data_IF_489121861384
#
_entry.id   IF_489121861384
#
_cell.length_a   1.000
_cell.length_b   1.000
_cell.length_c   1.000
_cell.angle_alpha   90.00
_cell.angle_beta   90.00
_cell.angle_gamma   90.00
#
_symmetry.space_group_name_H-M   'P 1'
#
loop_
_entity.id
_entity.type
_entity.pdbx_description
1 polymer ?
#
# COMPACT_ATOMS: atom_id res chain seq x y z
N UNK A 1 18.23 44.09 -29.50
CA UNK A 1 18.12 42.68 -28.92
C UNK A 1 18.15 43.03 -27.31
N UNK A 2 18.73 43.85 -26.40
CA UNK A 2 19.06 43.67 -25.19
C UNK A 2 17.10 43.34 -23.88
N UNK A 3 16.32 43.85 -24.57
CA UNK A 3 15.24 44.24 -23.86
C UNK A 3 14.60 43.16 -24.09
N UNK A 4 14.50 42.36 -24.98
CA UNK A 4 13.34 41.00 -25.09
C UNK A 4 13.66 39.54 -23.89
N UNK A 5 14.86 39.93 -24.07
CA UNK A 5 15.47 38.58 -22.93
C UNK A 5 15.18 38.83 -21.65
N UNK A 6 14.77 39.77 -20.93
CA UNK A 6 14.64 40.27 -19.47
C UNK A 6 13.36 39.97 -19.20
N UNK A 7 12.27 40.26 -20.42
CA UNK A 7 10.75 40.14 -20.20
C UNK A 7 10.19 38.69 -20.01
N UNK A 8 11.02 37.43 -20.82
CA UNK A 8 10.93 36.23 -20.87
C UNK A 8 11.50 35.40 -19.56
N UNK A 9 12.49 35.84 -18.98
CA UNK A 9 12.89 35.18 -17.76
C UNK A 9 12.04 36.23 -16.58
N UNK A 10 11.53 37.00 -16.66
CA UNK A 10 10.61 37.33 -15.44
C UNK A 10 8.86 36.45 -15.33
N UNK A 11 8.86 35.73 -16.64
CA UNK A 11 7.36 35.22 -17.00
C UNK A 11 7.65 33.68 -16.17
N UNK A 12 8.84 33.67 -16.71
CA UNK A 12 9.15 31.94 -15.94
C UNK A 12 9.31 31.78 -14.44
N UNK A 13 9.78 33.26 -13.94
CA UNK A 13 9.97 33.16 -12.57
C UNK A 13 8.94 33.31 -11.69
N UNK A 14 7.50 34.19 -12.53
CA UNK A 14 6.48 34.43 -11.83
C UNK A 14 5.41 32.42 -11.99
N UNK A 15 5.94 32.02 -12.96
CA UNK A 15 5.29 30.72 -12.95
C UNK A 15 5.67 29.68 -11.63
N UNK A 16 6.56 30.08 -11.29
CA UNK A 16 7.17 29.12 -10.57
C UNK A 16 6.64 28.73 -9.20
N UNK A 17 5.64 29.91 -9.04
CA UNK A 17 5.27 30.00 -7.53
C UNK A 17 3.77 29.98 -7.04
N UNK A 18 3.21 28.75 -7.99
CA UNK A 18 2.17 28.17 -7.69
C UNK A 18 1.91 26.67 -7.77
N UNK A 19 2.95 25.90 -7.00
CA UNK A 19 2.69 24.44 -6.45
C UNK A 19 3.18 24.42 -4.71
N UNK A 20 2.27 25.40 -4.12
CA UNK A 20 2.12 25.22 -2.52
C UNK A 20 1.78 23.53 -2.56
N UNK A 21 2.23 22.52 -2.68
CA UNK A 21 1.89 21.32 -1.91
C UNK A 21 1.87 21.18 -0.61
N UNK A 22 0.83 21.63 0.12
CA UNK A 22 0.07 21.24 0.70
C UNK A 22 0.74 19.79 1.76
N UNK A 23 2.04 19.63 1.80
CA UNK A 23 1.99 18.22 2.36
C UNK A 23 1.70 18.03 3.75
N UNK A 24 0.57 17.18 3.67
CA UNK A 24 -0.24 17.26 4.71
C UNK A 24 0.29 16.01 5.92
N UNK A 25 1.25 16.55 6.71
CA UNK A 25 2.15 15.02 7.05
C UNK A 25 1.43 15.15 8.53
N UNK A 26 0.44 15.83 8.70
CA UNK A 26 -0.72 15.60 10.18
C UNK A 26 -2.10 14.73 9.91
N UNK A 27 -1.91 13.76 9.20
CA UNK A 27 -3.08 12.59 9.33
C UNK A 27 -3.54 12.42 10.99
N UNK A 28 -3.86 13.37 12.12
CA UNK A 28 -4.78 13.14 12.72
C UNK A 28 -6.01 12.24 11.93
N UNK A 29 -6.67 11.28 12.89
CA UNK A 29 -7.89 11.06 12.93
C UNK A 29 -8.35 12.35 13.94
N UNK A 30 -9.45 12.80 12.98
CA UNK A 30 -9.59 14.29 13.64
C UNK A 30 -10.32 14.27 15.01
N UNK A 31 -10.34 14.94 15.98
CA UNK A 31 -10.35 15.05 17.17
C UNK A 31 -11.71 14.51 18.11
N UNK A 32 -12.45 13.87 17.44
CA UNK A 32 -13.99 13.24 17.83
C UNK A 32 -15.00 14.59 17.81
N UNK A 33 -16.38 13.61 18.85
CA UNK A 33 -17.32 15.26 18.63
C UNK A 33 -16.54 15.83 20.41
N UNK A 34 -17.32 16.43 20.93
CA UNK A 34 -16.83 17.15 22.36
C UNK A 34 -17.59 16.25 23.49
N UNK A 35 -18.13 15.00 23.21
CA UNK A 35 -18.64 14.37 24.12
C UNK A 35 -17.72 13.22 24.79
N UNK A 36 -16.40 13.26 23.32
CA UNK A 36 -15.44 12.22 23.19
C UNK A 36 -14.08 13.16 23.79
N UNK A 37 -13.69 14.40 23.14
CA UNK A 37 -12.37 14.88 23.59
C UNK A 37 -12.33 15.72 24.70
N UNK A 38 -13.98 16.05 25.23
CA UNK A 38 -13.57 16.81 26.74
C UNK A 38 -13.35 15.65 27.60
N UNK A 39 -13.49 14.52 27.57
CA UNK A 39 -13.02 13.76 28.78
C UNK A 39 -11.82 12.67 28.75
N UNK A 40 -11.78 12.81 27.38
CA UNK A 40 -10.03 12.46 27.23
C UNK A 40 -8.86 13.41 27.46
N UNK A 41 -9.56 14.69 27.52
CA UNK A 41 -7.91 15.46 27.92
C UNK A 41 -8.07 15.70 29.29
N UNK A 42 -6.96 16.46 29.64
CA UNK A 42 -6.44 16.99 31.03
C UNK A 42 -7.34 18.12 32.02
N UNK A 43 -7.33 19.55 30.53
CA UNK A 43 -8.18 20.65 31.02
C UNK A 43 -8.61 20.85 29.64
N UNK A 44 -9.95 21.92 30.21
CA UNK A 44 -11.19 22.36 28.92
C UNK A 44 -11.51 24.33 29.27
N UNK A 45 -10.72 24.75 28.40
CA UNK A 45 -10.71 26.24 29.13
C UNK A 45 -11.16 27.45 27.82
N UNK A 46 -11.78 28.25 27.74
CA UNK A 46 -11.62 29.55 26.87
C UNK A 46 -10.36 29.95 27.59
N UNK A 47 -9.93 31.03 26.39
CA UNK A 47 -9.02 32.01 26.97
C UNK A 47 -8.20 33.04 26.04
N UNK A 48 -7.84 34.45 25.99
CA UNK A 48 -7.60 34.92 25.10
C UNK A 48 -5.78 34.56 25.42
N UNK A 49 -4.97 34.72 24.03
CA UNK A 49 -3.62 34.19 24.20
C UNK A 49 -2.89 35.55 24.14
N UNK A 50 -2.46 35.60 25.64
CA UNK A 50 -1.29 37.13 25.73
C UNK A 50 -0.23 37.07 25.45
N UNK A 51 0.55 35.65 25.08
CA UNK A 51 2.04 35.65 25.05
C UNK A 51 2.45 34.11 24.45
N UNK A 52 3.30 34.51 23.23
CA UNK A 52 3.79 33.08 22.67
C UNK A 52 5.59 33.17 23.02
N UNK A 53 5.77 32.71 23.66
CA UNK A 53 7.74 32.18 23.64
C UNK A 53 7.99 30.80 23.24
N UNK A 54 9.31 30.83 22.82
CA UNK A 54 10.09 29.28 22.49
C UNK A 54 10.11 29.10 23.73
N UNK A 55 9.87 27.56 23.59
CA UNK A 55 10.35 26.43 24.72
C UNK A 55 10.97 25.22 24.06
N UNK A 56 11.59 24.38 24.75
CA UNK A 56 12.27 22.59 24.36
C UNK A 56 11.61 21.78 24.95
N UNK A 57 11.71 20.74 24.73
CA UNK A 57 10.83 19.57 24.93
C UNK A 57 12.60 18.35 25.65
N UNK A 58 12.89 18.25 26.72
CA UNK A 58 13.80 17.32 27.27
C UNK A 58 12.74 15.35 26.70
N UNK A 59 12.40 15.56 25.94
CA UNK A 59 12.43 13.96 25.47
C UNK A 59 13.82 13.31 24.92
N UNK A 60 13.92 12.17 25.51
CA UNK A 60 15.03 11.15 24.97
C UNK A 60 15.06 11.20 23.20
N UNK A 61 14.04 11.25 22.54
CA UNK A 61 14.47 11.17 20.91
C UNK A 61 14.47 12.56 20.34
N UNK A 62 13.94 13.80 21.13
CA UNK A 62 14.11 14.95 20.60
C UNK A 62 14.49 16.29 21.39
N UNK A 63 15.72 15.99 21.90
CA UNK A 63 16.08 16.50 23.05
C UNK A 63 16.32 17.88 22.75
N UNK A 64 16.23 19.11 22.86
CA UNK A 64 16.13 20.41 22.58
C UNK A 64 15.35 20.78 21.02
N UNK A 65 14.22 20.19 20.78
CA UNK A 65 13.83 20.24 19.55
C UNK A 65 12.49 21.62 19.90
N UNK A 66 12.81 23.19 19.41
CA UNK A 66 11.74 23.92 19.62
C UNK A 66 10.42 23.97 19.78
N UNK A 67 9.81 23.92 20.65
CA UNK A 67 8.06 24.30 21.00
C UNK A 67 7.74 25.79 20.88
N UNK A 68 6.65 26.08 21.25
CA UNK A 68 5.65 26.94 21.21
C UNK A 68 4.80 27.01 23.10
N UNK A 69 5.38 27.89 23.83
CA UNK A 69 5.08 28.00 25.32
C UNK A 69 3.73 29.38 24.88
N UNK A 70 2.45 28.71 25.09
CA UNK A 70 1.59 30.34 24.81
C UNK A 70 0.90 30.07 26.30
N UNK A 71 0.77 31.29 26.56
CA UNK A 71 0.00 31.83 27.93
C UNK A 71 -1.14 32.32 27.20
N UNK A 72 -1.83 31.78 28.36
CA UNK A 72 -3.40 32.17 28.17
C UNK A 72 -4.02 32.85 29.23
N UNK A 73 -5.08 34.36 29.34
CA UNK A 73 -5.67 35.02 30.33
C UNK A 73 -7.00 33.97 29.91
N UNK A 74 -7.34 33.42 30.71
CA UNK A 74 -8.63 32.72 31.21
C UNK A 74 -9.65 32.93 31.48
N UNK A 75 -10.31 32.89 30.72
CA UNK A 75 -12.26 33.92 30.85
C UNK A 75 -13.02 32.36 31.41
N UNK A 76 -13.24 31.37 31.28
CA UNK A 76 -14.27 30.28 31.64
C UNK A 76 -13.33 29.13 31.90
N UNK A 77 -13.21 28.20 32.91
CA UNK A 77 -13.09 27.29 32.85
C UNK A 77 -13.83 25.71 33.02
N UNK A 78 -13.76 24.73 32.67
CA UNK A 78 -14.63 23.69 32.22
C UNK A 78 -14.43 22.49 32.87
N UNK A 79 -12.88 22.48 32.55
CA UNK A 79 -12.25 20.72 33.42
C UNK A 79 -10.90 20.97 33.58
N UNK A 80 -10.66 20.73 34.74
CA UNK A 80 -9.35 20.45 35.38
C UNK A 80 -7.80 22.09 35.47
N UNK A 81 -8.52 22.72 34.37
CA UNK A 81 -8.06 24.20 34.34
C UNK A 81 -8.04 24.78 36.01
N UNK A 82 -7.28 25.50 36.41
CA UNK A 82 -7.14 26.24 37.36
C UNK A 82 -6.14 27.27 37.57
N UNK A 83 -6.80 28.75 37.58
CA UNK A 83 -6.44 29.65 37.82
C UNK A 83 -6.58 30.99 36.50
N UNK A 84 -6.04 32.49 37.09
CA UNK A 84 -6.50 32.90 35.51
C UNK A 84 -5.68 33.35 34.80
N UNK A 85 -4.32 32.31 34.75
CA UNK A 85 -2.82 32.25 33.53
C UNK A 85 -2.86 30.78 33.35
N UNK A 86 -2.81 30.09 32.31
CA UNK A 86 -2.69 28.83 32.18
C UNK A 86 -1.82 29.18 30.69
N UNK A 87 -0.76 28.12 31.00
CA UNK A 87 0.27 27.57 30.09
C UNK A 87 0.36 26.23 29.22
N UNK A 88 -0.14 26.45 27.90
CA UNK A 88 0.08 25.04 27.39
C UNK A 88 1.18 25.18 26.26
N UNK A 89 1.78 24.28 25.96
CA UNK A 89 2.63 23.73 25.31
C UNK A 89 2.39 23.26 23.20
N UNK A 90 2.77 24.03 22.18
CA UNK A 90 2.13 23.49 21.16
C UNK A 90 3.35 23.37 20.34
N UNK A 91 3.48 22.47 19.22
CA UNK A 91 4.54 22.01 18.46
C UNK A 91 4.44 23.72 17.54
N UNK A 92 5.48 23.69 16.28
CA UNK A 92 5.80 24.74 15.32
C UNK A 92 4.71 24.89 14.15
N UNK A 93 3.85 23.33 14.31
CA UNK A 93 3.26 23.22 12.97
C UNK A 93 3.90 22.47 11.77
N UNK A 94 3.32 22.32 10.90
CA UNK A 94 3.61 21.07 9.75
C UNK A 94 3.83 19.87 10.17
N UNK A 95 4.66 18.94 10.28
CA UNK A 95 4.76 17.29 11.06
C UNK A 95 4.78 17.32 12.57
N UNK A 96 4.49 18.20 12.98
CA UNK A 96 4.50 18.31 14.79
C UNK A 96 2.73 18.15 14.92
N UNK A 97 2.57 18.59 14.71
CA UNK A 97 0.94 18.94 15.20
C UNK A 97 0.70 19.90 15.60
N UNK A 98 1.46 21.09 15.88
CA UNK A 98 1.39 22.15 16.67
C UNK A 98 0.20 23.28 16.04
N UNK A 99 -0.67 23.70 17.19
CA UNK A 99 -1.60 24.74 16.64
C UNK A 99 -1.20 25.79 16.84
N UNK A 100 -1.83 26.44 15.57
CA UNK A 100 -1.67 27.84 15.35
C UNK A 100 -1.92 29.28 15.75
N UNK A 101 -1.72 29.26 16.94
CA UNK A 101 -2.25 30.08 18.24
C UNK A 101 -1.59 31.71 17.61
N UNK A 102 -2.62 32.14 18.06
CA UNK A 102 -2.13 34.24 17.57
C UNK A 102 -2.40 34.77 18.93
N UNK A 103 -1.59 35.65 19.29
CA UNK A 103 -1.72 36.68 20.51
C UNK A 103 -2.77 37.77 20.15
N UNK A 104 -3.62 38.15 21.10
CA UNK A 104 -4.40 38.75 21.39
C UNK A 104 -6.15 38.08 20.88
N UNK A 105 -6.15 36.69 20.13
CA UNK A 105 -7.20 36.42 19.65
C UNK A 105 -7.07 35.01 20.98
N UNK A 106 -8.89 34.82 21.30
CA UNK A 106 -9.95 34.00 22.59
C UNK A 106 -9.50 32.59 21.34
N UNK A 107 -9.50 31.25 22.39
CA UNK A 107 -9.83 30.19 21.94
C UNK A 107 -10.44 29.29 23.01
N UNK A 108 -11.32 28.40 22.54
CA UNK A 108 -11.47 27.27 23.21
C UNK A 108 -9.97 26.11 23.37
N UNK A 109 -9.80 25.63 24.39
CA UNK A 109 -8.44 25.19 24.24
C UNK A 109 -8.72 23.86 25.26
N UNK A 110 -8.62 22.62 24.25
CA UNK A 110 -8.50 21.52 24.47
C UNK A 110 -7.22 20.83 24.80
N UNK A 111 -6.46 20.56 26.08
CA UNK A 111 -5.13 20.39 26.50
C UNK A 111 -4.76 18.96 27.37
N UNK A 112 -4.06 18.59 26.66
CA UNK A 112 -3.74 16.89 27.84
C UNK A 112 -2.36 17.52 28.30
N UNK A 113 -2.46 16.61 29.59
CA UNK A 113 -1.27 16.65 30.34
C UNK A 113 -0.25 15.43 30.00
N UNK A 114 0.89 16.06 29.78
CA UNK A 114 1.83 15.12 29.55
C UNK A 114 2.56 14.30 30.38
N UNK A 115 2.51 13.09 31.15
CA UNK A 115 2.74 12.22 31.95
C UNK A 115 4.37 12.70 32.32
N UNK A 116 5.12 12.73 31.41
CA UNK A 116 7.18 12.85 31.55
C UNK A 116 6.86 13.99 31.93
N UNK A 117 6.60 15.35 32.05
CA UNK A 117 7.08 16.92 32.42
C UNK A 117 5.67 17.03 33.27
N UNK A 118 4.56 16.40 33.11
CA UNK A 118 3.51 17.26 33.83
C UNK A 118 2.77 18.36 33.48
N UNK A 119 3.20 18.75 32.21
CA UNK A 119 2.74 20.32 31.63
C UNK A 119 1.61 19.54 30.71
N UNK A 120 1.49 20.66 30.48
CA UNK A 120 -0.11 20.81 29.43
C UNK A 120 0.27 21.17 28.31
N UNK A 121 -0.62 20.38 27.11
CA UNK A 121 0.40 20.47 25.70
C UNK A 121 -1.41 20.56 24.66
N UNK A 122 -1.33 21.02 23.62
CA UNK A 122 -2.49 21.58 22.78
C UNK A 122 -1.92 21.43 21.19
N UNK A 123 -2.43 20.62 20.62
CA UNK A 123 -2.36 20.72 18.73
C UNK A 123 -3.97 20.49 18.24
N UNK A 124 -3.28 20.76 16.69
CA UNK A 124 -4.75 20.99 16.21
C UNK A 124 -5.55 18.95 16.34
N UNK A 125 -4.91 18.61 16.50
CA UNK A 125 -5.29 17.09 16.88
C UNK A 125 -6.03 16.55 18.23
N UNK A 126 -6.03 18.07 18.49
CA UNK A 126 -7.37 17.95 19.79
C UNK A 126 -8.22 19.00 19.03
N UNK A 127 -9.54 19.00 19.97
CA UNK A 127 -10.50 19.76 19.58
C UNK A 127 -10.64 21.64 19.55
N UNK A 128 -9.20 22.07 19.82
CA UNK A 128 -8.85 23.14 20.08
C UNK A 128 -9.41 24.11 18.91
N UNK A 129 -10.27 25.05 18.77
CA UNK A 129 -10.35 26.24 18.22
C UNK A 129 -10.41 27.45 18.67
N UNK A 130 -10.83 28.26 17.17
CA UNK A 130 -10.99 29.94 17.76
C UNK A 130 -12.54 29.83 18.77
N UNK A 131 -12.59 31.11 19.19
CA UNK A 131 -13.74 30.68 20.11
C UNK A 131 -15.29 31.15 19.39
N UNK A 132 -14.85 31.70 18.01
CA UNK A 132 -16.22 32.25 17.64
C UNK A 132 -16.98 30.23 16.94
N UNK A 133 -15.84 29.93 16.64
CA UNK A 133 -16.08 28.98 16.05
C UNK A 133 -16.27 27.33 16.68
N UNK A 134 -16.29 27.32 18.35
CA UNK A 134 -16.14 26.21 19.43
C UNK A 134 -18.03 26.69 19.75
N UNK A 135 -18.86 26.94 18.70
CA UNK A 135 -20.29 26.73 19.46
C UNK A 135 -20.99 25.02 19.33
N UNK A 136 -20.69 24.30 18.72
CA UNK A 136 -20.66 22.93 19.25
C UNK A 136 -20.28 22.45 20.50
N UNK A 137 -18.96 22.73 20.93
CA UNK A 137 -18.18 22.55 22.20
C UNK A 137 -18.98 22.77 23.34
N UNK A 138 -19.52 24.48 23.02
CA UNK A 138 -19.82 25.01 24.09
C UNK A 138 -21.12 24.44 24.77
N UNK A 139 -21.77 24.36 23.53
CA UNK A 139 -23.44 23.73 23.31
C UNK A 139 -23.38 22.46 24.49
N UNK A 140 -22.81 21.69 24.18
CA UNK A 140 -22.42 20.21 24.87
C UNK A 140 -21.84 20.39 25.92
N UNK A 141 -20.37 21.21 26.37
CA UNK A 141 -20.43 21.26 27.60
C UNK A 141 -21.13 21.89 28.62
N UNK A 142 -22.11 23.05 28.15
CA UNK A 142 -22.97 24.12 28.91
C UNK A 142 -24.10 23.10 29.67
N UNK A 143 -24.44 22.25 28.04
CA UNK A 143 -25.71 21.47 28.91
C UNK A 143 -25.19 20.07 29.78
N UNK A 144 -24.41 19.80 30.01
CA UNK A 144 -23.28 19.11 30.50
C UNK A 144 -24.09 18.90 32.02
N UNK A 145 -24.34 19.99 32.57
CA UNK A 145 -25.19 19.74 34.02
C UNK A 145 -26.55 19.33 33.48
N UNK A 146 -27.07 19.78 32.81
CA UNK A 146 -28.37 19.24 32.90
C UNK A 146 -28.75 17.98 32.05
N UNK A 147 -27.82 17.26 31.21
CA UNK A 147 -27.56 15.99 30.61
C UNK A 147 -27.85 15.28 31.29
N UNK A 148 -28.94 13.85 30.35
CA UNK A 148 -29.17 12.60 31.13
C UNK A 148 -27.58 11.42 31.98
N UNK A 149 -28.03 10.80 32.84
CA UNK A 149 -27.13 10.17 33.19
C UNK A 149 -26.73 8.92 32.31
N UNK A 150 -25.57 8.32 31.80
CA UNK A 150 -25.11 7.52 31.00
C UNK A 150 -24.67 8.15 29.62
N UNK A 151 -23.33 7.19 29.20
CA UNK A 151 -22.35 7.50 27.96
C UNK A 151 -23.29 6.76 26.54
N UNK A 152 -23.05 7.34 25.38
CA UNK A 152 -22.73 6.72 24.07
C UNK A 152 -21.72 5.98 23.48
N UNK A 153 -21.88 5.12 23.00
CA UNK A 153 -21.15 4.08 22.00
C UNK A 153 -21.69 4.70 20.65
N UNK A 154 -20.78 4.73 19.92
CA UNK A 154 -21.46 4.75 18.42
C UNK A 154 -20.26 4.47 17.41
N UNK A 155 -20.80 4.53 16.25
CA UNK A 155 -19.89 4.29 15.40
C UNK A 155 -20.51 3.68 13.60
N UNK A 156 -19.68 4.25 12.68
CA UNK A 156 -19.79 3.53 11.26
C UNK A 156 -18.93 2.51 10.99
N UNK A 157 -19.75 1.57 10.34
CA UNK A 157 -19.27 0.03 9.58
C UNK A 157 -19.04 0.45 8.35
N UNK A 158 -17.76 0.40 8.17
CA UNK A 158 -17.79 0.32 6.09
C UNK A 158 -17.69 -0.99 5.61
N UNK A 159 -17.69 -1.01 4.45
CA UNK A 159 -17.08 -2.05 3.52
C UNK A 159 -16.25 -1.12 2.70
N UNK A 160 -14.68 -2.03 2.65
CA UNK A 160 -13.56 -1.68 1.87
C UNK A 160 -13.41 -2.78 0.80
N UNK A 161 -12.71 -2.50 -0.50
CA UNK A 161 -12.71 -3.43 -0.99
C UNK A 161 -11.23 -3.19 -1.57
N UNK A 162 -9.90 -4.15 -1.75
CA UNK A 162 -8.74 -4.11 -2.29
C UNK A 162 -8.74 -4.24 -3.83
N UNK A 163 -8.64 -2.93 -4.49
CA UNK A 163 -8.54 -2.72 -5.61
C UNK A 163 -7.33 -3.20 -6.14
N UNK A 164 -7.02 -2.94 -7.67
CA UNK A 164 -5.92 -3.55 -8.32
C UNK A 164 -4.86 -2.81 -7.44
N UNK A 165 -3.80 -4.13 -7.24
CA UNK A 165 -2.07 -3.70 -7.97
C UNK A 165 -1.33 -3.25 -6.02
N UNK A 166 -1.61 -2.04 -6.23
CA UNK A 166 -1.34 -1.07 -5.53
C UNK A 166 -2.07 -1.10 -3.92
N UNK A 167 -2.33 -1.61 -3.15
CA UNK A 167 -2.89 -1.56 -2.01
C UNK A 167 -4.04 -1.04 -1.47
N UNK A 168 -4.73 0.06 -2.44
CA UNK A 168 -5.46 1.06 -2.31
C UNK A 168 -6.17 0.27 -1.85
N UNK A 169 -7.71 0.78 -0.96
CA UNK A 169 -8.63 -0.17 -0.50
C UNK A 169 -9.94 1.49 -1.14
N UNK A 170 -10.26 0.65 -1.86
CA UNK A 170 -11.73 2.08 -2.37
C UNK A 170 -13.42 1.63 -1.10
N UNK A 171 -13.32 2.50 -0.84
CA UNK A 171 -14.82 2.53 0.15
C UNK A 171 -15.95 1.58 -0.88
N UNK A 172 -16.54 0.86 -0.45
CA UNK A 172 -17.63 0.01 -1.31
C UNK A 172 -18.51 0.34 -1.02
N UNK A 173 -18.79 0.29 0.49
CA UNK A 173 -20.48 1.52 0.90
C UNK A 173 -20.78 0.95 2.73
N UNK A 174 -21.40 1.74 3.09
CA UNK A 174 -21.48 1.56 4.52
C UNK A 174 -22.17 -0.28 4.86
N UNK A 175 -21.51 -0.80 5.97
CA UNK A 175 -22.13 -2.23 6.04
C UNK A 175 -23.27 -2.16 7.08
N UNK A 176 -24.61 -2.43 6.80
CA UNK A 176 -25.79 -2.38 7.41
C UNK A 176 -26.07 -4.06 7.84
N UNK A 177 -26.94 -3.76 8.78
CA UNK A 177 -27.03 -5.27 9.17
C UNK A 177 -26.32 -5.69 9.90
N UNK A 178 -24.81 -5.05 10.58
CA UNK A 178 -24.19 -5.77 11.43
C UNK A 178 -24.16 -5.62 12.65
N UNK A 179 -24.29 -7.04 13.31
CA UNK A 179 -24.22 -7.01 14.81
C UNK A 179 -23.31 -6.95 15.57
N UNK A 180 -23.44 -5.66 16.04
CA UNK A 180 -22.57 -5.24 16.97
C UNK A 180 -22.63 -5.02 18.43
N UNK A 181 -22.17 -5.82 19.88
CA UNK A 181 -22.35 -6.01 20.62
C UNK A 181 -21.11 -5.24 21.84
N UNK A 182 -21.83 -4.02 21.90
CA UNK A 182 -20.89 -3.76 23.48
C UNK A 182 -21.25 -4.12 24.94
N UNK A 183 -20.18 -4.98 25.36
CA UNK A 183 -19.40 -5.32 26.29
C UNK A 183 -18.88 -4.83 27.86
N UNK A 184 -19.30 -4.87 28.81
CA UNK A 184 -18.80 -4.50 30.01
C UNK A 184 -19.71 -3.74 31.32
N UNK A 185 -19.15 -3.57 32.30
CA UNK A 185 -19.45 -2.76 33.75
C UNK A 185 -20.92 -4.23 34.21
N UNK A 186 -20.80 -5.66 33.79
CA UNK A 186 -21.96 -6.16 33.53
C UNK A 186 -23.37 -6.13 32.68
N UNK A 187 -22.78 -5.36 32.22
CA UNK A 187 -24.03 -4.89 30.58
C UNK A 187 -23.13 -5.98 29.56
N UNK A 188 -24.33 -6.16 28.66
CA UNK A 188 -24.22 -6.52 27.12
C UNK A 188 -25.28 -6.21 26.31
N UNK A 189 -25.23 -5.32 25.30
CA UNK A 189 -25.87 -4.62 25.12
C UNK A 189 -25.76 -4.97 23.54
N UNK A 190 -26.62 -5.62 22.63
CA UNK A 190 -26.85 -5.42 20.74
C UNK A 190 -27.15 -4.32 20.20
N UNK A 191 -26.59 -3.82 19.42
CA UNK A 191 -27.06 -2.82 18.23
C UNK A 191 -26.88 -3.91 16.65
N UNK A 192 -27.28 -3.10 15.76
CA UNK A 192 -27.15 -4.02 14.31
C UNK A 192 -27.01 -2.50 13.57
N UNK A 193 -25.95 -2.15 12.76
CA UNK A 193 -25.92 -1.11 11.83
C UNK A 193 -27.10 -1.06 11.10
N UNK A 194 -27.36 0.56 10.54
CA UNK A 194 -28.42 1.02 9.03
C UNK A 194 -27.92 0.85 8.31
N UNK A 195 -28.98 1.76 7.59
CA UNK A 195 -28.53 1.58 6.05
C UNK A 195 -27.41 2.36 5.90
N UNK A 196 -26.75 3.48 6.52
CA UNK A 196 -25.73 3.63 6.76
C UNK A 196 -24.32 3.15 6.99
N UNK A 197 -24.48 2.33 7.79
CA UNK A 197 -23.57 1.38 8.30
C UNK A 197 -23.25 1.84 9.86
N UNK A 198 -24.48 2.93 10.72
CA UNK A 198 -24.31 3.60 11.87
C UNK A 198 -24.59 2.05 12.80
N UNK A 199 -23.96 2.43 13.96
CA UNK A 199 -24.76 1.91 14.92
C UNK A 199 -24.52 2.92 16.27
N UNK A 200 -25.60 2.47 17.16
CA UNK A 200 -25.25 3.57 18.29
C UNK A 200 -26.04 2.67 19.76
N UNK A 201 -25.20 2.85 20.36
CA UNK A 201 -25.34 2.14 22.20
C UNK A 201 -25.62 3.62 23.16
N UNK A 202 -27.01 3.62 24.07
CA UNK A 202 -26.84 4.73 24.91
C UNK A 202 -27.12 4.32 26.33
N UNK A 203 -27.30 4.80 26.86
CA UNK A 203 -27.21 5.21 28.54
C UNK A 203 -26.03 3.95 29.07
N UNK A 204 -25.10 3.69 29.03
CA UNK A 204 -23.69 3.23 29.77
C UNK A 204 -23.37 3.79 30.23
N UNK A 205 -23.00 3.22 32.06
CA UNK A 205 -22.92 3.43 32.91
C UNK A 205 -21.45 3.66 32.55
N UNK A 206 -20.51 4.53 33.49
CA UNK A 206 -18.90 4.94 33.18
C UNK A 206 -18.32 3.58 33.11
N UNK A 207 -17.17 3.75 32.70
CA UNK A 207 -16.05 2.76 32.59
C UNK A 207 -15.67 2.20 31.54
N UNK A 208 -15.33 0.86 31.44
CA UNK A 208 -14.80 0.36 30.43
C UNK A 208 -15.49 -0.71 29.41
N UNK A 209 -15.55 -0.46 28.22
CA UNK A 209 -16.42 -1.97 27.47
C UNK A 209 -15.11 -2.53 26.37
N UNK A 210 -16.15 -3.26 26.01
CA UNK A 210 -15.43 -3.94 24.52
C UNK A 210 -16.54 -3.94 23.78
N UNK A 211 -15.94 -3.38 22.33
CA UNK A 211 -17.19 -3.75 21.20
C UNK A 211 -16.30 -4.82 20.39
N UNK A 212 -17.76 -5.21 19.90
CA UNK A 212 -17.55 -7.29 19.17
C UNK A 212 -17.86 -6.88 18.35
N UNK A 213 -18.09 -6.70 17.27
CA UNK A 213 -18.55 -6.65 15.93
C UNK A 213 -18.39 -8.23 15.43
N UNK A 214 -19.83 -8.84 15.13
CA UNK A 214 -20.03 -10.26 14.37
C UNK A 214 -19.85 -9.92 12.89
N UNK A 215 -18.61 -10.67 12.56
CA UNK A 215 -17.71 -10.35 11.14
C UNK A 215 -18.89 -11.88 10.33
N UNK A 216 -19.49 -11.01 8.74
CA UNK A 216 -20.45 -12.25 8.55
C UNK A 216 -19.33 -12.99 7.75
N UNK A 217 -19.99 -13.90 6.82
CA UNK A 217 -19.28 -14.55 5.81
C UNK A 217 -18.64 -14.15 4.74
N UNK A 218 -18.06 -14.54 3.95
CA UNK A 218 -17.32 -13.51 2.82
C UNK A 218 -17.13 -12.42 3.11
N UNK A 219 -16.39 -11.96 4.64
CA UNK A 219 -15.74 -10.76 5.42
C UNK A 219 -14.73 -11.07 6.16
N UNK A 220 -13.99 -9.87 6.21
CA UNK A 220 -12.70 -10.04 7.04
C UNK A 220 -12.18 -9.26 7.50
N UNK A 221 -11.69 -8.91 8.76
CA UNK A 221 -11.57 -7.91 9.60
C UNK A 221 -10.30 -7.97 10.37
N UNK A 222 -9.10 -7.41 10.28
CA UNK A 222 -7.84 -7.79 11.11
C UNK A 222 -8.46 -7.56 12.72
N UNK A 223 -9.25 -6.81 13.38
CA UNK A 223 -9.48 -6.32 14.80
C UNK A 223 -11.05 -6.16 14.99
N UNK A 224 -11.66 -7.28 14.80
CA UNK A 224 -13.48 -7.32 15.12
C UNK A 224 -14.02 -6.67 16.60
N UNK A 225 -12.50 -6.60 17.62
CA UNK A 225 -12.73 -6.50 19.07
C UNK A 225 -11.96 -4.82 18.98
N UNK A 226 -12.66 -3.68 19.83
CA UNK A 226 -12.10 -2.51 20.55
C UNK A 226 -12.25 -2.37 21.83
N UNK A 227 -11.49 -2.28 22.75
CA UNK A 227 -11.02 -1.59 24.11
C UNK A 227 -12.18 0.08 24.11
N UNK A 228 -12.54 0.31 24.80
CA UNK A 228 -13.05 1.64 24.97
C UNK A 228 -13.28 1.86 26.92
N UNK A 229 -12.85 2.91 26.62
CA UNK A 229 -13.36 3.92 28.44
C UNK A 229 -14.79 4.95 27.99
N UNK A 230 -15.79 5.17 28.33
CA UNK A 230 -16.54 6.02 27.99
C UNK A 230 -17.02 6.95 30.05
N UNK A 231 -16.75 7.79 29.92
CA UNK A 231 -17.52 8.85 31.27
C UNK A 231 -19.02 9.42 30.88
N UNK A 232 -19.23 9.03 32.36
CA UNK A 232 -21.19 9.65 32.46
C UNK A 232 -20.95 10.20 31.57
N UNK A 233 -22.75 10.98 30.68
CA UNK A 233 -22.58 11.84 29.97
C UNK A 233 -22.01 12.11 28.96
N UNK A 234 -20.61 11.40 28.62
CA UNK A 234 -19.53 10.80 27.23
C UNK A 234 -20.24 10.51 26.53
N UNK A 235 -19.36 10.27 25.46
CA UNK A 235 -19.19 9.32 24.20
C UNK A 235 -18.16 8.38 23.77
N UNK A 236 -17.95 7.61 23.15
CA UNK A 236 -16.94 7.74 22.11
C UNK A 236 -17.59 7.08 21.14
N UNK A 237 -16.48 6.86 19.73
CA UNK A 237 -16.82 6.81 18.41
C UNK A 237 -15.68 5.84 17.79
N UNK A 238 -16.72 4.38 18.06
CA UNK A 238 -15.64 3.46 17.49
C UNK A 238 -16.42 2.53 15.85
N UNK A 239 -15.49 2.89 14.97
CA UNK A 239 -15.68 2.65 13.74
C UNK A 239 -15.09 1.72 13.09
N UNK A 240 -15.55 0.64 12.08
CA UNK A 240 -14.87 -0.93 11.87
C UNK A 240 -14.58 -0.62 10.47
N UNK A 241 -13.45 -1.46 9.70
CA UNK A 241 -13.64 -1.37 8.40
C UNK A 241 -13.69 -2.66 8.16
N UNK A 242 -14.51 -3.74 7.54
CA UNK A 242 -14.92 -4.54 6.99
C UNK A 242 -13.79 -4.81 5.73
N UNK A 243 -13.34 -5.92 5.38
CA UNK A 243 -12.97 -6.21 3.71
C UNK A 243 -13.50 -7.31 3.56
N UNK A 244 -13.56 -7.52 1.93
CA UNK A 244 -13.67 -8.63 1.23
C UNK A 244 -12.84 -10.03 1.50
N UNK A 245 -13.65 -11.15 1.88
CA UNK A 245 -12.51 -12.08 2.38
C UNK A 245 -13.10 -13.43 1.12
N UNK A 246 -13.01 -12.86 -0.21
CA UNK A 246 -13.09 -13.82 -1.60
C UNK A 246 -11.60 -14.56 -0.97
N UNK A 247 -11.83 -15.41 -1.90
CA UNK A 247 -10.77 -16.87 -1.37
C UNK A 247 -11.20 -17.84 -2.36
N UNK A 248 -10.09 -18.48 -3.34
CA UNK A 248 -9.62 -19.16 -4.16
C UNK A 248 -8.73 -20.59 -3.67
N UNK A 249 -9.23 -22.25 -4.01
CA UNK A 249 -8.28 -22.58 -3.32
C UNK A 249 -8.28 -24.19 -4.40
N UNK A 250 -7.17 -25.08 -4.53
CA UNK A 250 -6.83 -25.99 -5.12
C UNK A 250 -5.81 -26.65 -4.32
N UNK A 251 -5.68 -27.72 -5.28
CA UNK A 251 -4.06 -28.18 -5.27
C UNK A 251 -3.66 -28.61 -6.81
N UNK A 252 -2.22 -28.40 -6.46
CA UNK A 252 -1.57 -28.77 -7.43
C UNK A 252 -1.25 -30.32 -7.71
N UNK A 253 -0.95 -31.35 -8.16
CA UNK A 253 0.01 -32.59 -8.48
C UNK A 253 0.82 -32.62 -9.67
N UNK A 254 1.51 -33.31 -9.78
CA UNK A 254 2.65 -33.52 -10.66
C UNK A 254 1.65 -34.73 -11.74
N UNK A 255 2.68 -35.21 -12.48
CA UNK A 255 2.78 -35.62 -13.77
C UNK A 255 2.26 -37.39 -13.23
N UNK A 256 2.50 -37.68 -12.10
CA UNK A 256 2.01 -39.06 -11.56
C UNK A 256 1.16 -39.14 -10.66
N UNK A 257 0.25 -38.15 -10.41
CA UNK A 257 -0.38 -37.66 -9.69
C UNK A 257 -0.26 -37.54 -8.05
N UNK A 258 0.86 -37.49 -7.90
CA UNK A 258 1.72 -37.05 -6.71
C UNK A 258 1.74 -35.60 -5.88
N UNK A 259 1.54 -34.65 -4.70
CA UNK A 259 1.20 -33.42 -4.37
C UNK A 259 2.69 -33.18 -4.69
N UNK A 260 2.44 -31.92 -5.37
CA UNK A 260 3.60 -30.45 -5.63
C UNK A 260 3.73 -29.72 -4.64
N UNK A 261 4.59 -29.90 -3.89
CA UNK A 261 4.81 -28.95 -3.00
C UNK A 261 6.24 -27.40 -3.39
N UNK A 262 5.93 -26.45 -2.69
CA UNK A 262 6.23 -25.45 -2.91
C UNK A 262 6.09 -24.64 -4.41
N UNK A 263 5.26 -25.26 -5.38
CA UNK A 263 4.69 -24.47 -6.45
C UNK A 263 4.32 -23.36 -6.23
N UNK A 264 4.68 -22.14 -6.85
CA UNK A 264 4.19 -20.98 -6.86
C UNK A 264 2.89 -20.99 -8.06
N UNK A 265 2.08 -20.97 -7.58
CA UNK A 265 0.76 -21.02 -8.29
C UNK A 265 0.28 -19.62 -8.60
N UNK A 266 0.11 -19.03 -10.02
CA UNK A 266 -0.35 -17.62 -10.43
C UNK A 266 -2.13 -17.51 -10.31
N UNK A 267 -2.83 -15.83 -10.35
CA UNK A 267 -3.61 -15.91 -10.63
C UNK A 267 -3.55 -14.33 -11.10
N UNK A 268 -4.00 -14.06 -12.34
CA UNK A 268 -3.44 -13.29 -13.32
C UNK A 268 -4.80 -12.98 -14.57
N UNK A 269 -5.11 -11.22 -14.31
CA UNK A 269 -6.33 -11.30 -15.48
C UNK A 269 -6.00 -10.97 -16.60
N UNK A 270 -6.93 -11.66 -17.23
CA UNK A 270 -7.16 -12.12 -18.97
C UNK A 270 -5.83 -11.16 -20.12
N UNK A 271 -6.71 -9.87 -19.34
CA UNK A 271 -5.81 -8.21 -20.67
C UNK A 271 -4.49 -8.30 -20.15
N UNK A 272 -3.89 -9.13 -18.98
CA UNK A 272 -2.69 -8.98 -18.15
C UNK A 272 -1.33 -10.03 -18.65
N UNK A 273 -2.01 -11.15 -19.36
CA UNK A 273 -1.09 -12.13 -19.81
C UNK A 273 -0.46 -11.73 -20.56
N UNK A 274 0.96 -11.86 -20.19
CA UNK A 274 2.22 -11.26 -20.89
C UNK A 274 2.10 -9.68 -21.26
N UNK A 275 1.77 -8.62 -20.62
CA UNK A 275 2.02 -7.21 -20.06
C UNK A 275 3.52 -7.30 -19.56
N UNK A 276 3.98 -6.40 -19.88
CA UNK A 276 5.73 -5.88 -19.09
C UNK A 276 5.32 -5.60 -18.05
N UNK A 277 3.95 -5.18 -17.51
CA UNK A 277 3.62 -4.43 -15.72
C UNK A 277 2.36 -5.54 -15.56
N UNK A 278 2.55 -6.64 -15.33
CA UNK A 278 1.56 -8.02 -14.37
C UNK A 278 1.52 -7.02 -12.69
N UNK A 279 1.03 -5.70 -12.51
CA UNK A 279 0.90 -5.11 -11.72
C UNK A 279 -0.40 -5.73 -10.81
N UNK A 280 -0.97 -6.13 -11.41
CA UNK A 280 -2.28 -6.89 -10.39
C UNK A 280 -2.82 -8.80 -10.70
N UNK A 281 -1.00 -9.15 -10.76
CA UNK A 281 -1.30 -10.72 -10.76
C UNK A 281 -1.30 -10.88 -9.22
N UNK A 282 -1.48 -12.05 -8.69
CA UNK A 282 -1.40 -12.47 -7.24
C UNK A 282 -0.49 -14.05 -7.45
N UNK A 283 -0.23 -14.91 -6.05
CA UNK A 283 0.53 -15.59 -6.15
C UNK A 283 0.30 -15.88 -5.03
N UNK A 284 0.26 -17.42 -4.91
CA UNK A 284 -0.20 -18.52 -3.59
C UNK A 284 1.23 -19.61 -3.93
N UNK A 285 1.74 -20.09 -2.75
CA UNK A 285 2.66 -21.34 -3.05
C UNK A 285 2.29 -22.57 -2.42
N UNK A 286 1.95 -23.44 -3.30
CA UNK A 286 1.54 -24.78 -2.33
C UNK A 286 2.63 -25.18 -1.28
N UNK A 287 1.58 -25.92 -0.41
CA UNK A 287 1.81 -26.97 0.85
C UNK A 287 2.87 -28.09 0.58
N UNK A 288 3.28 -28.61 1.61
CA UNK A 288 3.53 -30.27 1.41
C UNK A 288 2.39 -31.24 1.05
N UNK A 289 1.54 -30.93 1.29
CA UNK A 289 0.40 -32.00 0.24
C UNK A 289 -0.30 -31.11 -0.84
N UNK A 290 0.69 -30.02 -1.52
CA UNK A 290 0.53 -29.70 -2.75
C UNK A 290 -0.91 -28.44 -2.90
N UNK A 291 -1.20 -28.08 -1.67
CA UNK A 291 -2.55 -27.08 -1.46
C UNK A 291 -2.18 -26.21 -1.27
N UNK A 292 -2.97 -24.73 -2.05
CA UNK A 292 -2.61 -23.30 -2.03
C UNK A 292 -4.02 -22.87 -2.13
N UNK A 293 -3.93 -21.44 -1.33
CA UNK A 293 -4.72 -20.95 -1.08
C UNK A 293 -4.39 -19.08 -1.32
N UNK A 294 -5.70 -18.59 -2.03
CA UNK A 294 -5.75 -17.44 -2.59
C UNK A 294 -6.28 -16.76 -1.34
N UNK A 295 -6.47 -15.65 -0.79
CA UNK A 295 -7.13 -14.58 0.10
C UNK A 295 -7.37 -13.11 -0.42
N UNK A 296 -8.13 -12.43 0.25
CA UNK A 296 -8.80 -11.10 -0.85
C UNK A 296 -8.54 -11.09 -1.76
N UNK A 297 -9.09 -11.59 -2.79
CA UNK A 297 -9.33 -11.75 -4.04
C UNK A 297 -9.77 -10.67 -4.41
N UNK A 298 -9.50 -9.38 -5.36
CA UNK A 298 -9.98 -8.66 -6.06
C UNK A 298 -10.94 -8.80 -7.14
N UNK A 299 -12.55 -8.52 -7.11
CA UNK A 299 -13.17 -9.40 -7.85
C UNK A 299 -13.00 -8.51 -9.20
N UNK A 300 -12.67 -9.66 -10.26
CA UNK A 300 -12.61 -9.31 -11.62
C UNK A 300 -12.58 -11.07 -12.49
N UNK A 301 -11.96 -11.26 -13.83
CA UNK A 301 -11.96 -12.04 -14.39
C UNK A 301 -10.10 -13.16 -13.94
N UNK A 302 -9.85 -13.77 -13.92
CA UNK A 302 -8.96 -14.22 -13.80
C UNK A 302 -8.73 -15.49 -14.76
N UNK A 303 -6.91 -15.72 -14.80
CA UNK A 303 -6.85 -17.06 -15.46
C UNK A 303 -5.91 -17.48 -14.17
N UNK A 304 -6.23 -18.45 -14.07
CA UNK A 304 -5.03 -19.55 -12.32
C UNK A 304 -4.28 -20.30 -13.75
N UNK A 305 -2.79 -20.51 -12.88
CA UNK A 305 -1.78 -21.35 -13.51
C UNK A 305 -0.55 -21.23 -13.51
N UNK A 306 0.40 -21.52 -13.91
CA UNK A 306 2.00 -22.10 -13.49
C UNK A 306 2.53 -20.59 -14.28
N UNK A 307 3.81 -20.28 -14.37
CA UNK A 307 4.29 -19.44 -15.00
C UNK A 307 3.80 -18.23 -15.99
N UNK A 308 2.21 -18.12 -15.03
CA UNK A 308 1.23 -16.66 -15.89
C UNK A 308 2.13 -15.59 -15.62
N UNK A 309 2.30 -15.80 -14.65
CA UNK A 309 3.53 -14.34 -14.29
C UNK A 309 4.63 -14.63 -13.77
N UNK A 310 5.24 -13.19 -14.03
CA UNK A 310 6.50 -12.66 -14.43
C UNK A 310 7.73 -12.94 -13.40
N UNK A 311 7.78 -14.38 -13.05
CA UNK A 311 9.05 -14.78 -12.38
C UNK A 311 10.52 -14.93 -13.06
N UNK A 312 11.35 -14.75 -12.56
CA UNK A 312 12.71 -14.32 -13.06
C UNK A 312 13.27 -15.54 -12.12
N UNK A 313 12.95 -16.97 -12.14
CA UNK A 313 13.30 -18.15 -11.37
C UNK A 313 13.63 -19.38 -12.53
N UNK A 314 14.97 -18.95 -13.04
CA UNK A 314 15.16 -20.31 -13.71
C UNK A 314 15.21 -21.95 -12.92
N UNK A 315 15.10 -21.90 -11.80
CA UNK A 315 14.67 -22.74 -10.89
C UNK A 315 13.22 -23.73 -11.06
N UNK A 316 12.52 -23.00 -11.74
CA UNK A 316 11.06 -23.59 -11.72
C UNK A 316 10.78 -24.44 -12.98
N UNK A 317 11.48 -25.21 -12.71
CA UNK A 317 11.27 -26.28 -13.96
C UNK A 317 10.24 -26.54 -14.47
N UNK A 318 8.73 -26.30 -15.03
CA UNK A 318 7.73 -26.64 -15.34
C UNK A 318 7.24 -25.51 -16.12
N UNK A 319 6.64 -26.44 -17.30
CA UNK A 319 6.36 -25.50 -18.25
C UNK A 319 5.13 -24.95 -17.81
N UNK A 320 5.00 -23.61 -18.66
CA UNK A 320 3.36 -22.87 -18.94
C UNK A 320 2.24 -23.73 -18.45
N UNK A 321 1.22 -23.87 -17.81
CA UNK A 321 0.10 -24.82 -17.20
C UNK A 321 -0.74 -23.35 -16.77
N UNK A 322 -1.94 -23.56 -17.24
CA UNK A 322 -3.45 -23.12 -17.00
C UNK A 322 -4.35 -23.78 -16.98
N UNK A 323 -5.20 -23.69 -16.08
CA UNK A 323 -6.32 -24.31 -15.52
C UNK A 323 -7.17 -24.48 -17.08
N UNK A 324 -7.69 -25.58 -17.12
CA UNK A 324 -7.85 -27.00 -15.96
C UNK A 324 -6.72 -27.91 -16.84
N UNK A 325 -5.64 -27.38 -17.59
CA UNK A 325 -4.50 -28.07 -18.11
C UNK A 325 -4.48 -28.36 -19.45
N UNK A 326 -4.04 -27.00 -20.04
CA UNK A 326 -3.60 -26.53 -21.31
C UNK A 326 -2.73 -25.51 -20.92
N UNK A 327 -1.78 -25.59 -22.06
CA UNK A 327 -0.40 -24.80 -22.41
C UNK A 327 -1.06 -23.25 -23.08
N UNK A 328 -1.90 -24.20 -23.97
CA UNK A 328 -2.64 -21.90 -25.04
C UNK A 328 -3.45 -21.58 -24.08
N UNK A 329 -3.03 -19.99 -23.67
CA UNK A 329 -3.96 -19.06 -23.00
C UNK A 329 -5.36 -18.94 -23.34
N UNK A 330 -5.77 -19.01 -25.16
CA UNK A 330 -7.08 -19.18 -25.45
C UNK A 330 -7.81 -20.58 -24.90
N UNK A 331 -7.04 -20.89 -24.60
CA UNK A 331 -8.22 -22.40 -23.77
C UNK A 331 -8.24 -22.59 -22.35
N UNK A 332 -7.50 -21.44 -22.02
CA UNK A 332 -7.69 -21.52 -20.40
C UNK A 332 -9.03 -20.89 -20.01
N UNK A 333 -9.34 -21.63 -18.49
CA UNK A 333 -10.76 -21.33 -17.99
C UNK A 333 -10.27 -20.04 -17.97
N UNK A 334 -11.41 -18.98 -17.95
CA UNK A 334 -11.60 -17.75 -16.93
C UNK A 334 -12.76 -17.87 -16.16
N UNK A 335 -12.07 -17.59 -14.60
CA UNK A 335 -12.83 -17.57 -13.39
C UNK A 335 -13.01 -16.11 -13.01
N UNK A 336 -14.49 -16.37 -13.39
CA UNK A 336 -15.24 -15.28 -12.45
C UNK A 336 -15.64 -15.09 -11.41
N UNK A 337 -14.88 -14.42 -10.58
CA UNK A 337 -14.36 -13.98 -8.89
C UNK A 337 -15.63 -12.91 -9.00
N UNK A 338 -16.30 -12.89 -8.02
CA UNK A 338 -17.14 -12.05 -7.26
C UNK A 338 -16.39 -11.54 -5.91
N UNK A 339 -17.24 -10.71 -5.18
CA UNK A 339 -16.99 -9.97 -3.45
C UNK A 339 -17.57 -11.37 -3.15
N UNK A 340 -16.69 -11.72 -1.79
CA UNK A 340 -16.78 -12.72 -0.73
C UNK A 340 -17.16 -14.21 -1.42
N UNK A 341 -16.62 -14.17 -2.39
CA UNK A 341 -16.82 -15.89 -2.72
C UNK A 341 -15.90 -16.72 -2.31
N UNK A 342 -16.24 -17.88 -1.65
CA UNK A 342 -15.39 -18.98 -1.62
C UNK A 342 -15.25 -20.19 -2.45
N UNK A 343 -14.32 -20.27 -3.12
CA UNK A 343 -14.17 -20.95 -4.33
C UNK A 343 -12.81 -21.96 -4.49
N UNK A 344 -13.62 -23.47 -4.79
CA UNK A 344 -12.52 -24.68 -4.30
C UNK A 344 -12.76 -25.79 -4.78
N UNK A 345 -11.93 -26.42 -5.29
CA UNK A 345 -11.76 -27.73 -6.48
C UNK A 345 -11.19 -27.46 -7.62
N UNK A 346 -10.60 -25.89 -7.79
CA UNK A 346 -9.42 -25.61 -8.56
C UNK A 346 -7.90 -26.00 -8.99
N UNK A 347 -8.10 -27.56 -9.24
CA UNK A 347 -6.99 -28.29 -9.15
C UNK A 347 -5.87 -27.97 -10.34
N UNK A 348 -4.61 -27.66 -10.40
CA UNK A 348 -3.80 -27.96 -11.59
C UNK A 348 -3.11 -29.21 -11.77
N UNK A 349 -2.79 -30.03 -12.94
CA UNK A 349 -1.90 -31.14 -12.77
C UNK A 349 -0.48 -30.34 -13.67
N UNK A 350 0.71 -30.85 -12.84
CA UNK A 350 1.22 -30.50 -13.61
C UNK A 350 2.21 -31.18 -15.27
N UNK A 351 2.96 -30.54 -16.22
CA UNK A 351 3.19 -31.47 -16.90
C UNK A 351 4.75 -32.51 -16.32
N UNK A 352 5.70 -33.40 -16.83
CA UNK A 352 6.63 -33.35 -17.09
C UNK A 352 7.68 -32.01 -16.93
N UNK A 353 8.56 -32.27 -16.21
CA UNK A 353 9.40 -31.18 -15.49
C UNK A 353 10.58 -30.83 -16.77
N UNK A 354 10.85 -29.42 -17.37
CA UNK A 354 12.11 -29.53 -18.63
C UNK A 354 13.18 -29.82 -17.84
N UNK A 355 14.24 -29.74 -18.99
CA UNK A 355 15.47 -30.53 -19.19
C UNK A 355 16.27 -28.97 -18.98
N UNK A 356 17.10 -28.49 -18.08
CA UNK A 356 17.67 -27.75 -17.63
C UNK A 356 18.90 -28.12 -19.04
N UNK A 357 19.29 -27.44 -19.97
CA UNK A 357 20.33 -26.96 -20.83
C UNK A 357 20.79 -26.26 -20.89
N UNK A 358 22.63 -26.21 -21.11
CA UNK A 358 23.45 -25.01 -21.58
C UNK A 358 23.19 -24.35 -22.78
N UNK A 359 23.50 -23.17 -22.65
CA UNK A 359 24.00 -22.62 -24.00
C UNK A 359 24.98 -21.87 -23.53
N UNK A 360 26.03 -21.92 -24.53
CA UNK A 360 27.62 -21.13 -24.60
C UNK A 360 27.78 -20.07 -25.72
N UNK A 361 28.30 -19.17 -25.57
CA UNK A 361 29.05 -18.67 -26.81
C UNK A 361 30.03 -17.42 -26.06
N UNK A 362 30.23 -16.43 -27.25
CA UNK A 362 30.59 -15.26 -26.93
C UNK A 362 30.29 -13.85 -27.85
N UNK A 363 30.70 -12.88 -26.79
CA UNK A 363 30.16 -11.41 -27.53
C UNK A 363 31.76 -10.95 -27.88
N UNK A 364 31.66 -10.42 -29.22
CA UNK A 364 32.73 -9.95 -29.83
C UNK A 364 32.22 -8.82 -30.58
N UNK A 365 33.46 -8.18 -30.77
CA UNK A 365 33.21 -6.75 -31.88
C UNK A 365 33.18 -7.52 -33.45
N UNK A 366 33.25 -6.41 -34.01
CA UNK A 366 32.93 -6.55 -35.47
C UNK A 366 34.21 -7.32 -36.29
N UNK A 367 35.39 -6.68 -35.62
CA UNK A 367 36.21 -7.23 -35.59
C UNK A 367 37.09 -8.22 -35.12
N UNK A 368 35.97 -9.31 -34.51
CA UNK A 368 36.14 -10.41 -33.87
C UNK A 368 36.83 -10.61 -32.69
N UNK A 369 37.05 -8.88 -31.74
CA UNK A 369 37.98 -9.28 -30.74
C UNK A 369 36.85 -9.26 -29.97
N UNK A 370 37.37 -10.05 -28.47
CA UNK A 370 35.94 -10.10 -27.25
C UNK A 370 35.21 -8.72 -26.96
N UNK A 371 34.41 -8.93 -26.31
CA UNK A 371 33.83 -8.09 -25.45
C UNK A 371 33.89 -8.40 -24.10
N UNK A 372 34.52 -7.60 -23.52
CA UNK A 372 35.02 -7.70 -22.25
C UNK A 372 33.78 -7.40 -21.25
N UNK A 373 33.15 -7.84 -19.83
CA UNK A 373 32.14 -7.47 -19.45
C UNK A 373 30.82 -6.94 -19.86
N UNK A 374 30.80 -7.57 -21.19
CA UNK A 374 29.41 -7.23 -21.89
C UNK A 374 28.17 -7.33 -20.97
N UNK A 375 26.82 -6.81 -20.63
CA UNK A 375 25.94 -7.43 -20.38
C UNK A 375 24.98 -8.25 -21.08
N UNK A 376 24.90 -9.64 -20.60
CA UNK A 376 24.27 -10.54 -21.55
C UNK A 376 22.66 -10.54 -20.65
N UNK A 377 21.91 -11.07 -22.01
CA UNK A 377 19.51 -10.44 -21.33
C UNK A 377 19.43 -12.18 -22.09
N UNK A 378 18.79 -12.40 -21.72
CA UNK A 378 18.18 -13.74 -22.37
C UNK A 378 16.58 -13.41 -22.03
N UNK A 379 15.33 -13.92 -22.33
CA UNK A 379 14.44 -13.77 -22.58
C UNK A 379 13.57 -15.20 -23.18
N UNK A 380 12.76 -15.61 -22.20
CA UNK A 380 11.43 -16.54 -22.75
C UNK A 380 10.71 -15.67 -23.96
N UNK A 381 10.86 -16.38 -24.74
CA UNK A 381 10.05 -15.84 -26.01
C UNK A 381 8.46 -15.20 -25.83
N UNK A 382 8.23 -16.40 -25.20
CA UNK A 382 6.50 -16.64 -25.09
C UNK A 382 6.29 -15.70 -23.72
N UNK A 383 7.19 -15.07 -23.13
CA UNK A 383 6.75 -13.74 -22.26
C UNK A 383 7.54 -12.26 -22.63
N UNK A 384 7.99 -12.31 -24.43
CA UNK A 384 8.91 -11.32 -24.84
C UNK A 384 8.23 -9.88 -25.09
N UNK A 385 7.44 -9.98 -25.08
CA UNK A 385 6.32 -8.91 -25.15
C UNK A 385 6.62 -7.39 -24.43
N UNK A 386 7.87 -7.21 -23.57
CA UNK A 386 8.00 -6.24 -23.06
C UNK A 386 9.30 -6.41 -21.64
N UNK A 387 9.71 -7.81 -21.71
CA UNK A 387 10.76 -7.99 -20.97
C UNK A 387 11.72 -6.76 -20.43
N UNK A 388 12.09 -6.71 -19.72
CA UNK A 388 13.54 -5.78 -18.87
C UNK A 388 14.65 -7.12 -18.81
N UNK A 389 15.55 -6.93 -19.73
CA UNK A 389 17.26 -7.52 -19.92
C UNK A 389 16.99 -8.71 -18.61
N UNK A 390 16.76 -9.93 -17.93
CA UNK A 390 16.85 -11.11 -17.29
C UNK A 390 19.03 -11.41 -17.66
N UNK A 391 19.20 -10.59 -16.73
CA UNK A 391 20.70 -10.93 -16.62
C UNK A 391 21.07 -12.31 -15.81
N UNK A 392 20.09 -12.84 -15.63
CA UNK A 392 20.58 -14.14 -14.55
C UNK A 392 21.96 -14.09 -13.91
N UNK A 393 22.48 -14.81 -13.38
CA UNK A 393 23.90 -15.41 -13.01
C UNK A 393 24.85 -15.35 -14.00
N UNK A 394 24.09 -14.84 -15.94
CA UNK A 394 25.08 -15.45 -16.83
C UNK A 394 26.10 -14.12 -17.10
N UNK A 395 27.03 -14.02 -16.69
CA UNK A 395 27.94 -13.21 -16.65
C UNK A 395 28.98 -13.49 -18.24
N UNK A 396 29.32 -12.34 -18.53
CA UNK A 396 29.96 -12.87 -19.49
C UNK A 396 31.77 -12.26 -19.23
N UNK A 397 32.43 -13.19 -19.22
CA UNK A 397 34.07 -13.29 -18.70
C UNK A 397 34.62 -12.17 -19.75
N UNK A 398 36.12 -11.84 -19.04
CA UNK A 398 36.61 -10.78 -19.88
C UNK A 398 37.18 -11.00 -20.86
N UNK A 399 37.35 -12.36 -21.57
CA UNK A 399 37.52 -13.17 -23.05
C UNK A 399 36.40 -13.18 -23.31
N UNK A 400 35.20 -12.07 -23.39
CA UNK A 400 34.07 -12.26 -23.73
C UNK A 400 33.40 -13.49 -24.04
N UNK A 401 33.64 -14.72 -23.18
CA UNK A 401 32.82 -16.24 -23.01
C UNK A 401 31.37 -15.98 -22.22
N UNK A 402 30.58 -16.73 -22.60
CA UNK A 402 29.38 -16.62 -21.52
C UNK A 402 28.81 -18.13 -21.41
N UNK A 403 28.14 -18.63 -20.21
CA UNK A 403 27.57 -19.59 -19.82
C UNK A 403 26.26 -19.16 -19.23
N UNK A 404 24.77 -19.95 -19.95
CA UNK A 404 23.54 -19.75 -19.22
C UNK A 404 22.77 -21.33 -19.27
N UNK A 405 22.22 -21.26 -18.03
CA UNK A 405 21.04 -22.59 -18.22
C UNK A 405 19.61 -21.99 -18.24
N UNK A 406 19.59 -23.08 -19.69
CA UNK A 406 17.92 -22.69 -19.70
C UNK A 406 17.00 -23.97 -19.50
N UNK A 407 15.82 -23.82 -20.17
CA UNK A 407 14.96 -24.98 -19.92
C UNK A 407 15.30 -25.54 -21.49
N UNK A 408 14.93 -26.88 -21.89
CA UNK A 408 14.78 -27.31 -23.11
C UNK A 408 12.99 -26.93 -23.49
N UNK A 409 12.87 -26.72 -24.85
CA UNK A 409 11.70 -26.82 -25.40
C UNK A 409 10.63 -25.52 -25.33
N UNK A 410 11.37 -24.83 -24.76
CA UNK A 410 11.52 -22.90 -24.14
C UNK A 410 11.95 -22.33 -25.71
N UNK A 411 11.58 -21.23 -25.70
CA UNK A 411 12.35 -20.54 -27.01
C UNK A 411 12.99 -19.12 -26.21
N UNK A 412 14.14 -19.21 -26.45
CA UNK A 412 14.85 -17.82 -25.68
C UNK A 412 15.83 -16.91 -26.70
N UNK A 413 15.57 -15.37 -26.63
CA UNK A 413 15.69 -14.52 -27.61
C UNK A 413 17.10 -13.90 -26.16
N UNK A 414 18.13 -14.55 -27.33
CA UNK A 414 19.58 -13.99 -27.09
C UNK A 414 20.00 -12.53 -26.75
N UNK A 415 20.35 -11.83 -26.13
CA UNK A 415 20.96 -10.11 -26.34
C UNK A 415 22.07 -9.58 -25.68
N UNK A 416 22.81 -9.07 -26.26
CA UNK A 416 24.03 -8.53 -25.48
C UNK A 416 23.97 -6.69 -25.49
N UNK A 417 24.29 -6.14 -24.91
CA UNK A 417 24.84 -4.99 -24.66
C UNK A 417 26.38 -4.85 -23.80
N UNK A 418 26.75 -3.39 -24.34
CA UNK A 418 28.12 -2.86 -23.15
C UNK A 418 27.94 -1.04 -23.34
N UNK A 419 28.32 -0.72 -22.07
CA UNK A 419 28.22 0.90 -22.60
C UNK A 419 29.82 1.19 -22.32
N UNK A 420 29.69 2.43 -23.38
CA UNK A 420 30.86 2.95 -23.93
C UNK A 420 30.60 4.47 -23.68
N UNK A 421 32.24 4.51 -22.85
CA UNK A 421 32.41 6.03 -22.80
C UNK A 421 33.20 7.09 -23.51
N UNK A 422 33.20 8.22 -23.53
CA UNK A 422 33.48 9.18 -24.36
C UNK A 422 32.72 9.69 -25.46
N UNK A 423 33.35 10.47 -26.33
CA UNK A 423 32.60 10.94 -28.01
C UNK A 423 31.91 9.63 -28.33
N UNK A 424 30.17 9.76 -28.59
CA UNK A 424 29.50 8.69 -28.77
C UNK A 424 28.74 7.93 -27.57
N UNK A 425 28.98 8.65 -26.25
CA UNK A 425 28.29 8.07 -25.50
C UNK A 425 27.36 7.80 -25.18
N UNK A 426 26.93 5.83 -24.32
CA UNK A 426 25.92 5.23 -25.16
C UNK A 426 25.94 3.99 -24.92
N UNK A 427 24.96 3.08 -25.19
CA UNK A 427 24.77 1.29 -25.25
C UNK A 427 25.26 1.16 -26.96
N UNK A 428 25.45 0.12 -26.69
CA UNK A 428 26.02 -0.41 -27.77
C UNK A 428 25.33 -1.71 -27.89
N UNK A 429 24.70 -2.59 -28.87
CA UNK A 429 23.97 -3.94 -28.81
C UNK A 429 24.25 -4.73 -29.94
N UNK A 430 24.44 -6.15 -29.59
CA UNK A 430 24.09 -7.17 -30.99
C UNK A 430 22.91 -7.30 -30.66
N UNK A 431 22.85 -7.79 -32.21
CA UNK A 431 21.35 -8.06 -32.84
C UNK A 431 20.63 -9.29 -31.83
N UNK A 432 19.59 -9.55 -31.79
CA UNK A 432 19.03 -10.69 -31.10
C UNK A 432 18.96 -12.02 -31.79
N UNK A 433 19.44 -13.05 -31.35
CA UNK A 433 19.64 -14.00 -31.50
C UNK A 433 18.37 -15.21 -30.79
N UNK A 434 17.47 -15.63 -31.25
CA UNK A 434 16.54 -16.30 -31.22
C UNK A 434 16.50 -18.15 -30.91
N UNK A 435 16.63 -18.66 -30.02
CA UNK A 435 17.60 -19.98 -29.87
C UNK A 435 16.35 -20.72 -29.04
N UNK A 436 16.21 -21.98 -29.41
CA UNK A 436 15.52 -23.62 -28.67
C UNK A 436 16.15 -24.49 -28.74
N UNK A 437 16.31 -24.55 -27.50
CA UNK A 437 17.14 -25.78 -26.90
C UNK A 437 16.73 -27.04 -27.46
N UNK A 438 17.35 -27.91 -27.80
CA UNK A 438 17.20 -29.55 -27.47
C UNK A 438 18.08 -30.37 -27.18
N UNK A 439 18.76 -29.68 -26.31
CA UNK A 439 20.18 -30.12 -26.05
C UNK A 439 21.21 -28.79 -25.62
N UNK A 440 22.19 -29.18 -25.28
CA UNK A 440 23.62 -28.38 -25.18
C UNK A 440 23.56 -27.52 -26.44
N UNK A 441 23.90 -26.12 -26.60
CA UNK A 441 24.12 -25.44 -27.89
C UNK A 441 25.38 -24.31 -27.14
N UNK A 442 26.50 -24.75 -27.76
CA UNK A 442 27.89 -24.27 -28.03
C UNK A 442 28.17 -23.06 -29.04
N UNK A 443 28.86 -22.21 -28.96
CA UNK A 443 29.67 -21.33 -30.59
C UNK A 443 28.64 -20.31 -30.37
N UNK A 444 27.44 -20.25 -30.07
CA UNK A 444 26.52 -18.59 -30.27
C UNK A 444 27.56 -17.61 -30.22
N UNK A 445 27.09 -16.74 -31.55
CA UNK A 445 28.18 -15.45 -31.38
C UNK A 445 27.58 -14.47 -30.99
N UNK A 446 27.51 -13.45 -30.55
CA UNK A 446 27.01 -12.41 -30.11
C UNK A 446 28.05 -10.80 -30.65
N UNK A 447 27.66 -10.79 -32.00
CA UNK A 447 28.17 -9.80 -31.95
C UNK A 447 27.70 -8.01 -32.08
N UNK A 448 28.85 -7.11 -31.38
CA UNK A 448 28.27 -5.92 -30.92
C UNK A 448 28.80 -4.85 -32.05
N UNK A 449 27.88 -4.68 -32.55
CA UNK A 449 27.86 -3.27 -33.82
C UNK A 449 27.49 -1.84 -33.34
N UNK A 450 28.03 -1.05 -34.12
CA UNK A 450 27.36 0.61 -33.70
C UNK A 450 26.18 1.45 -33.81
N UNK A 451 26.64 2.90 -32.96
CA UNK A 451 25.67 3.20 -32.13
C UNK A 451 24.12 3.41 -32.67
N UNK A 452 22.90 3.01 -31.79
CA UNK A 452 21.54 3.32 -32.35
C UNK A 452 21.54 1.85 -33.10
N UNK A 453 22.28 1.17 -33.24
CA UNK A 453 21.64 -0.67 -33.32
C UNK A 453 20.45 -0.93 -33.33
N UNK A 454 19.97 -1.06 -33.81
CA UNK A 454 18.16 -0.05 -32.82
C UNK A 454 17.76 -1.41 -32.17
N UNK A 455 17.22 -0.91 -31.47
CA UNK A 455 16.64 -1.03 -30.37
C UNK A 455 14.49 -0.79 -31.08
N UNK A 456 14.46 -0.28 -32.35
CA UNK A 456 13.93 -0.35 -33.20
C UNK A 456 13.60 -1.80 -33.42
N UNK A 457 14.26 -2.42 -34.46
CA UNK A 457 14.37 -3.91 -34.52
C UNK A 457 13.14 -4.47 -33.28
N UNK A 458 14.20 -4.44 -31.74
CA UNK A 458 13.65 -4.87 -31.16
C UNK A 458 12.44 -4.32 -30.31
N UNK A 459 12.23 -3.11 -30.64
CA UNK A 459 10.84 -2.67 -30.21
C UNK A 459 9.68 -2.46 -30.96
N UNK A 460 10.10 -3.35 -32.64
CA UNK A 460 8.95 -3.60 -34.07
C UNK A 460 8.20 -5.20 -33.64
N UNK A 461 9.84 -5.90 -33.31
CA UNK A 461 9.28 -7.40 -33.14
C UNK A 461 8.06 -7.38 -32.03
N UNK A 462 8.19 -6.86 -31.02
CA UNK A 462 7.21 -6.75 -29.66
C UNK A 462 5.97 -6.03 -30.46
N UNK A 463 5.86 -5.98 -31.75
CA UNK A 463 4.54 -5.00 -32.49
C UNK A 463 3.92 -5.74 -33.46
N UNK A 464 4.59 -6.93 -33.68
CA UNK A 464 4.37 -7.72 -34.68
C UNK A 464 3.63 -8.91 -34.77
N UNK A 465 3.20 -9.19 -32.95
CA UNK A 465 2.46 -10.13 -32.58
C UNK A 465 1.17 -9.50 -32.44
N UNK A 466 0.46 -9.05 -32.61
CA UNK A 466 -0.68 -8.55 -31.91
C UNK A 466 -2.14 -9.77 -33.01
N UNK A 467 -2.42 -10.86 -32.19
CA UNK A 467 -3.25 -11.68 -33.30
C UNK A 467 -4.18 -10.64 -34.37
#
# INVERSE_FOLDING_TARGET
>A
MRSRFALIVLIVFASLTWLTQTVSACSCMGPGPPCQAYWTTSAVFTGEVIEITSTTIDDEHLRGYPQKLVRFAVSESFRGASGRLIEAITGNGGGDCGYPFKVGNSYLVYAYRNPKDNRLYAGICSRTRPLPEAGEDLEYIRNLAKAEAGATISGVVNRYQRVKADVSYQPLAPASGIRVIVEGNGRSVESVTDSSGQYRVTGLPSGKYKVRLTVPDGLWIYAAERGIEVQDKGCAVVGFTLETNTSLSGKVIDENGEPAAKIRVDLVPPDQINQRYQRNHLSAYTDEKGRFVFRSIPPANYLLGIRLSRLAEPTFAYPRTFHPGTSDPTQAAVIAITEGQTLEGYDLQLPGKLDPRTIEGSVVWPDGKPVPNANLCFEEVEHAEGSSCHAGDAKVTPDGHFSLTVLEGLRYLLRAHVNVGGPGSGQRHAEPIEVSPKGNISDIKLVITEPNGSCAKCRDWTRQKKP
#
